data_IF_422671863816
#
_entry.id   IF_422671863816
#
_cell.length_a   1.000
_cell.length_b   1.000
_cell.length_c   1.000
_cell.angle_alpha   90.00
_cell.angle_beta   90.00
_cell.angle_gamma   90.00
#
_symmetry.space_group_name_H-M   'P 1'
#
loop_
_entity.id
_entity.type
_entity.pdbx_description
1 polymer ?
#
# COMPACT_ATOMS: atom_id res chain seq x y z
N UNK A 1 -27.87 19.62 20.09
CA UNK A 1 -27.86 19.26 20.68
C UNK A 1 -26.26 17.29 20.23
N UNK A 2 -25.23 17.78 20.84
CA UNK A 2 -23.93 17.08 20.30
C UNK A 2 -23.14 15.87 20.79
N UNK A 3 -23.88 14.82 20.26
CA UNK A 3 -23.68 13.27 20.76
C UNK A 3 -21.77 12.95 20.60
N UNK A 4 -21.00 13.42 21.41
CA UNK A 4 -20.24 12.85 21.63
C UNK A 4 -19.82 11.31 21.87
N UNK A 5 -19.40 10.62 20.89
CA UNK A 5 -18.74 9.19 20.86
C UNK A 5 -17.60 9.10 21.42
N UNK A 6 -17.72 8.78 23.03
CA UNK A 6 -16.13 8.44 23.51
C UNK A 6 -15.49 7.16 23.34
N UNK A 7 -14.72 6.78 22.33
CA UNK A 7 -14.10 5.36 22.28
C UNK A 7 -12.65 5.37 23.51
N UNK A 8 -12.97 4.73 24.38
CA UNK A 8 -12.72 3.83 25.52
C UNK A 8 -11.53 3.02 24.74
N UNK A 9 -10.36 3.45 25.16
CA UNK A 9 -9.09 2.59 24.49
C UNK A 9 -8.53 2.07 26.04
N UNK A 10 -8.80 0.24 26.12
CA UNK A 10 -7.85 -0.19 26.96
C UNK A 10 -7.00 -0.41 26.58
N UNK A 11 -5.64 0.07 27.15
CA UNK A 11 -4.62 -0.54 27.47
C UNK A 11 -4.04 -1.64 28.56
N UNK A 12 -3.57 -2.41 28.00
CA UNK A 12 -2.97 -3.84 29.05
C UNK A 12 -2.17 -3.92 28.74
N UNK A 13 -1.45 -3.69 30.20
CA UNK A 13 0.30 -3.61 30.37
C UNK A 13 0.59 -4.83 30.61
N UNK A 14 0.90 -5.64 30.14
CA UNK A 14 1.36 -7.21 30.93
C UNK A 14 3.25 -7.03 30.79
N UNK A 15 3.56 -6.76 32.28
CA UNK A 15 4.89 -7.07 32.60
C UNK A 15 5.63 -8.31 32.81
N UNK A 16 6.63 -8.58 32.41
CA UNK A 16 7.16 -9.79 32.35
C UNK A 16 8.45 -9.63 32.55
N UNK A 17 8.58 -10.04 34.64
CA UNK A 17 9.37 -10.25 35.21
C UNK A 17 10.81 -11.17 34.58
N UNK A 18 12.10 -10.63 34.82
CA UNK A 18 12.84 -11.31 34.62
C UNK A 18 13.29 -12.36 35.51
N UNK A 19 14.28 -13.45 35.54
CA UNK A 19 14.59 -14.35 36.58
C UNK A 19 15.71 -14.66 35.94
N UNK A 20 16.79 -14.58 36.70
CA UNK A 20 18.16 -14.95 36.79
C UNK A 20 18.12 -16.04 37.52
N UNK A 21 19.18 -16.96 36.60
CA UNK A 21 19.74 -18.14 37.61
C UNK A 21 21.05 -18.59 36.96
N UNK A 22 21.79 -18.49 37.76
CA UNK A 22 23.17 -18.73 37.31
C UNK A 22 23.08 -20.19 37.85
N UNK A 23 23.86 -21.28 36.92
CA UNK A 23 25.01 -22.46 37.36
C UNK A 23 25.12 -23.65 36.83
N UNK A 24 26.85 -23.98 36.51
CA UNK A 24 27.47 -25.19 36.20
C UNK A 24 27.92 -25.01 35.07
N UNK A 25 29.34 -25.42 34.70
CA UNK A 25 30.01 -26.28 33.93
C UNK A 25 29.87 -27.27 34.00
N UNK A 26 30.20 -27.96 32.84
CA UNK A 26 29.98 -28.92 31.78
C UNK A 26 30.91 -28.67 30.52
N UNK A 27 31.94 -29.21 30.62
CA UNK A 27 32.65 -29.24 29.15
C UNK A 27 31.88 -30.83 28.38
N UNK A 28 31.79 -30.57 27.10
CA UNK A 28 31.40 -31.86 26.14
C UNK A 28 31.61 -31.12 24.75
N UNK A 29 32.69 -31.52 23.68
CA UNK A 29 33.07 -31.13 22.67
C UNK A 29 31.60 -31.64 21.73
N UNK A 30 31.07 -30.71 20.82
CA UNK A 30 30.12 -30.44 20.11
C UNK A 30 30.39 -30.49 18.98
N UNK A 31 30.48 -31.16 18.30
CA UNK A 31 30.69 -31.08 16.84
C UNK A 31 29.83 -29.97 16.01
N UNK A 32 30.67 -28.81 15.37
CA UNK A 32 29.79 -27.73 15.23
C UNK A 32 29.44 -27.97 13.78
N UNK A 33 28.25 -28.59 13.36
CA UNK A 33 27.61 -28.71 12.11
C UNK A 33 27.18 -26.71 12.27
N UNK A 34 27.54 -26.70 10.46
CA UNK A 34 27.18 -25.21 10.53
C UNK A 34 25.55 -24.97 10.83
N UNK A 35 25.42 -24.35 11.91
CA UNK A 35 24.15 -23.49 11.92
C UNK A 35 23.86 -22.35 10.84
N UNK A 36 23.43 -22.91 9.85
CA UNK A 36 22.85 -21.62 8.56
C UNK A 36 22.61 -20.72 9.44
N UNK A 37 22.78 -19.83 9.47
CA UNK A 37 21.86 -18.59 10.25
C UNK A 37 20.88 -18.15 8.42
N UNK A 38 19.90 -18.58 8.65
CA UNK A 38 18.98 -18.02 8.20
C UNK A 38 18.70 -16.27 8.13
N UNK A 39 19.31 -15.57 7.63
CA UNK A 39 19.04 -14.14 7.11
C UNK A 39 17.72 -14.04 8.10
N UNK A 40 16.67 -13.30 9.01
CA UNK A 40 15.70 -12.92 9.08
C UNK A 40 14.71 -12.72 8.28
N UNK A 41 13.56 -13.14 7.55
CA UNK A 41 13.02 -12.77 6.34
C UNK A 41 12.76 -11.33 6.51
N UNK A 42 12.83 -10.37 5.69
CA UNK A 42 12.92 -8.85 5.89
C UNK A 42 11.27 -9.08 6.61
N UNK A 43 11.32 -7.98 7.45
CA UNK A 43 9.72 -8.36 7.66
C UNK A 43 9.10 -7.20 7.00
N UNK A 44 7.77 -7.15 5.80
CA UNK A 44 6.99 -6.40 5.53
C UNK A 44 5.58 -5.91 5.89
N UNK A 45 5.79 -4.86 6.70
CA UNK A 45 4.81 -4.12 7.74
C UNK A 45 3.37 -4.44 6.83
N UNK A 46 3.30 -4.43 5.35
CA UNK A 46 2.44 -4.17 4.11
C UNK A 46 1.18 -5.78 4.06
N UNK A 47 2.67 -6.16 4.10
CA UNK A 47 2.18 -7.99 4.25
C UNK A 47 1.19 -8.22 5.36
N UNK A 48 1.69 -8.53 6.45
CA UNK A 48 0.61 -8.40 7.69
C UNK A 48 -0.14 -7.82 7.89
N UNK A 49 -0.51 -6.32 7.30
CA UNK A 49 -1.58 -5.52 7.13
C UNK A 49 -2.26 -6.44 6.34
N UNK A 50 -1.98 -6.31 4.94
CA UNK A 50 -2.90 -6.75 3.67
C UNK A 50 -3.70 -8.26 4.51
N UNK A 51 -3.29 -8.96 5.14
CA UNK A 51 -4.17 -10.17 5.97
C UNK A 51 -5.15 -10.00 6.41
N UNK A 52 -5.21 -8.61 6.72
CA UNK A 52 -7.01 -8.01 7.49
C UNK A 52 -7.91 -7.72 6.47
N UNK A 53 -7.90 -7.64 5.43
CA UNK A 53 -8.58 -7.22 4.05
C UNK A 53 -9.01 -8.53 3.55
N UNK A 54 -10.78 -8.54 2.63
CA UNK A 54 -11.44 -9.77 2.62
C UNK A 54 -10.74 -10.13 1.39
N UNK A 55 -10.79 -11.41 1.15
CA UNK A 55 -10.59 -12.30 -0.09
C UNK A 55 -10.83 -11.82 -1.27
N UNK A 56 -12.00 -10.83 -1.46
CA UNK A 56 -12.00 -10.16 -2.48
C UNK A 56 -11.15 -9.44 -2.94
N UNK A 57 -10.51 -8.44 -1.80
CA UNK A 57 -9.45 -7.55 -2.51
C UNK A 57 -8.23 -8.10 -2.91
N UNK A 58 -7.14 -7.44 -3.66
CA UNK A 58 -6.13 -7.37 -4.67
C UNK A 58 -5.26 -6.42 -4.20
N UNK A 59 -3.97 -6.48 -4.10
CA UNK A 59 -2.81 -5.67 -3.99
C UNK A 59 -1.53 -5.23 -4.73
N UNK A 60 -1.15 -4.07 -5.09
CA UNK A 60 0.01 -3.56 -5.48
C UNK A 60 0.92 -2.69 -4.72
N UNK A 61 1.97 -2.82 -5.18
CA UNK A 61 3.29 -1.78 -4.68
C UNK A 61 3.34 -0.60 -5.57
N UNK A 62 3.27 -0.03 -5.70
CA UNK A 62 4.05 0.99 -6.34
C UNK A 62 5.00 2.31 -5.66
N UNK A 63 5.53 3.02 -7.01
CA UNK A 63 6.50 3.92 -5.89
C UNK A 63 5.93 5.35 -6.41
N UNK A 64 5.45 6.03 -5.06
CA UNK A 64 4.83 7.45 -5.72
C UNK A 64 5.60 8.49 -4.95
N UNK A 65 5.99 9.39 -5.70
CA UNK A 65 6.82 10.68 -5.40
C UNK A 65 8.07 10.09 -4.30
N UNK A 66 8.53 9.17 -5.08
CA UNK A 66 9.78 8.15 -4.03
C UNK A 66 9.57 7.46 -3.06
N UNK A 67 8.20 7.30 -2.86
CA UNK A 67 8.04 6.32 -1.64
C UNK A 67 7.08 4.93 -1.62
N UNK A 68 7.38 4.01 -1.48
CA UNK A 68 6.66 2.67 -1.45
C UNK A 68 5.57 3.11 -0.63
N UNK A 69 4.36 2.52 -1.32
CA UNK A 69 2.82 2.32 -0.94
C UNK A 69 2.46 1.52 -1.29
N UNK A 70 0.93 1.19 -0.36
CA UNK A 70 0.33 -0.69 -0.45
C UNK A 70 -0.90 0.44 -1.29
N UNK A 71 -1.23 0.07 -2.30
CA UNK A 71 -2.95 0.00 -3.16
C UNK A 71 -3.52 -1.09 -2.67
N UNK A 72 -4.59 -1.14 -2.33
CA UNK A 72 -5.65 -2.04 -2.25
C UNK A 72 -6.98 -2.15 -2.87
N UNK A 73 -7.55 -2.59 -3.97
CA UNK A 73 -8.62 -2.74 -5.03
C UNK A 73 -9.37 -3.37 -4.28
N UNK A 74 -10.54 -3.15 -4.68
CA UNK A 74 -11.98 -4.24 -4.34
C UNK A 74 -12.56 -4.60 -5.53
N UNK A 75 -12.10 -3.35 -6.59
CA UNK A 75 -13.00 -3.39 -7.87
C UNK A 75 -11.50 -3.54 -9.37
N UNK A 76 -11.14 -5.01 -9.28
CA UNK A 76 -10.28 -5.11 -10.33
C UNK A 76 -10.84 -5.95 -11.36
N UNK A 77 -10.14 -5.80 -12.35
CA UNK A 77 -10.99 -6.41 -13.79
C UNK A 77 -9.47 -7.15 -15.23
N UNK A 78 -9.80 -8.51 -15.27
CA UNK A 78 -8.75 -8.66 -16.51
C UNK A 78 -9.23 -9.92 -16.88
N UNK A 79 -8.88 -10.44 -18.25
CA UNK A 79 -9.54 -11.41 -19.05
C UNK A 79 -9.01 -12.75 -18.15
N UNK A 80 -8.20 -13.42 -17.27
CA UNK A 80 -7.87 -14.45 -17.16
C UNK A 80 -7.60 -14.44 -15.51
N UNK A 81 -8.18 -15.58 -14.55
CA UNK A 81 -8.06 -15.84 -13.20
C UNK A 81 -6.59 -15.84 -12.77
N UNK A 82 -5.60 -16.45 -13.23
CA UNK A 82 -4.41 -16.05 -12.62
C UNK A 82 -3.34 -15.23 -13.19
N UNK A 83 -3.61 -14.15 -13.96
CA UNK A 83 -2.92 -12.94 -14.69
C UNK A 83 -3.72 -11.91 -13.32
N UNK A 84 -2.44 -10.88 -13.16
CA UNK A 84 -2.32 -9.71 -12.60
C UNK A 84 -3.32 -8.96 -12.67
N UNK A 85 -4.15 -8.55 -12.26
CA UNK A 85 -5.15 -7.92 -13.24
C UNK A 85 -5.59 -6.22 -12.77
N UNK A 86 -5.73 -5.31 -13.37
CA UNK A 86 -5.74 -3.83 -13.72
C UNK A 86 -7.22 -3.73 -12.47
N UNK A 87 -7.28 -2.35 -12.03
CA UNK A 87 -8.39 -1.92 -10.60
C UNK A 87 -8.74 -0.53 -11.44
N UNK A 88 -9.60 -0.24 -11.17
CA UNK A 88 -10.65 1.33 -11.45
C UNK A 88 -10.40 1.93 -9.89
N UNK A 89 -10.08 1.34 -9.08
CA UNK A 89 -9.78 2.10 -7.72
C UNK A 89 -8.69 1.58 -6.91
N UNK A 90 -8.60 2.40 -6.20
CA UNK A 90 -7.24 1.83 -5.01
C UNK A 90 -7.50 2.66 -3.63
N UNK A 91 -7.35 2.05 -2.65
CA UNK A 91 -7.36 2.96 -1.17
C UNK A 91 -5.44 2.84 -1.32
N UNK A 92 -5.33 3.78 -1.01
CA UNK A 92 -3.61 4.13 -0.52
C UNK A 92 -3.45 3.97 1.20
N UNK A 93 -1.90 3.44 1.15
CA UNK A 93 -1.42 2.84 2.26
C UNK A 93 0.13 3.69 2.13
N UNK A 94 0.35 4.23 3.25
CA UNK A 94 2.20 4.59 3.35
C UNK A 94 2.51 4.24 4.58
N UNK A 95 3.39 4.07 4.92
CA UNK A 95 4.36 4.17 6.32
C UNK A 95 4.66 5.48 6.77
N UNK A 96 4.10 6.33 7.92
CA UNK A 96 4.98 7.46 8.71
C UNK A 96 6.45 7.06 8.59
N UNK A 97 7.05 8.17 9.81
CA UNK A 97 7.70 8.40 9.95
C UNK A 97 8.57 7.02 10.96
N UNK A 98 7.31 6.68 11.33
CA UNK A 98 7.83 5.56 12.24
C UNK A 98 7.38 4.53 12.39
N UNK A 99 7.40 4.17 11.12
CA UNK A 99 7.16 2.76 9.94
C UNK A 99 5.25 2.10 11.09
N UNK A 100 4.69 3.25 11.14
CA UNK A 100 2.80 3.05 11.10
C UNK A 100 2.55 2.98 9.59
N UNK A 101 1.48 2.14 9.50
CA UNK A 101 0.68 2.20 8.14
C UNK A 101 -0.17 3.03 8.32
N UNK A 102 -0.57 4.32 7.72
CA UNK A 102 -1.54 5.53 7.49
C UNK A 102 -1.98 5.25 6.07
N UNK A 103 -3.72 5.51 5.88
CA UNK A 103 -4.49 5.64 5.19
C UNK A 103 -4.39 7.39 4.82
N UNK A 104 -3.86 7.32 3.44
CA UNK A 104 -3.87 8.23 2.59
C UNK A 104 -5.19 9.20 1.61
N UNK A 105 -5.85 8.08 1.71
CA UNK A 105 -7.51 8.21 0.92
C UNK A 105 -7.33 7.46 0.02
N UNK A 106 -8.54 7.84 -1.07
CA UNK A 106 -8.71 6.58 -2.17
C UNK A 106 -9.04 7.58 -3.26
N UNK A 107 -8.46 6.73 -4.39
CA UNK A 107 -8.58 7.06 -5.93
C UNK A 107 -9.66 6.56 -6.52
N UNK A 108 -10.71 6.81 -7.87
CA UNK A 108 -11.06 6.08 -8.92
C UNK A 108 -10.95 6.81 -10.03
N UNK A 109 -11.27 5.95 -10.89
CA UNK A 109 -11.56 5.94 -12.57
C UNK A 109 -12.89 5.91 -12.84
N UNK A 110 -13.37 6.26 -14.02
CA UNK A 110 -13.98 5.85 -14.22
C UNK A 110 -14.38 4.53 -15.31
N UNK A 111 -14.86 3.54 -15.37
CA UNK A 111 -14.61 2.23 -15.40
C UNK A 111 -13.38 1.65 -16.10
N UNK A 112 -13.65 0.34 -16.85
CA UNK A 112 -12.31 0.03 -17.32
C UNK A 112 -11.73 0.37 -18.23
N UNK A 113 -11.85 1.15 -18.93
CA UNK A 113 -11.11 2.12 -20.16
C UNK A 113 -9.66 2.79 -19.46
N UNK A 114 -9.97 3.43 -17.97
CA UNK A 114 -9.51 4.19 -17.62
C UNK A 114 -8.59 3.24 -16.14
N UNK A 115 -7.68 2.41 -16.82
CA UNK A 115 -7.14 1.73 -15.22
C UNK A 115 -6.22 2.91 -14.11
N UNK A 116 -6.42 2.89 -13.05
CA UNK A 116 -5.19 3.16 -11.73
C UNK A 116 -4.12 2.87 -12.32
N UNK A 117 -3.41 4.00 -12.97
CA UNK A 117 -2.28 4.33 -13.60
C UNK A 117 -1.01 5.39 -12.75
N UNK A 118 0.68 4.55 -12.73
CA UNK A 118 1.49 5.67 -12.90
C UNK A 118 2.09 6.41 -13.93
N UNK A 119 2.46 7.06 -13.77
CA UNK A 119 3.58 8.06 -14.64
C UNK A 119 4.16 9.23 -13.64
N UNK A 120 5.91 9.03 -13.99
CA UNK A 120 6.55 9.37 -13.10
C UNK A 120 6.15 9.74 -12.01
N UNK A 121 6.08 8.46 -11.05
CA UNK A 121 6.39 8.81 -9.79
C UNK A 121 4.97 9.34 -9.46
N UNK A 122 3.86 9.23 -10.26
CA UNK A 122 2.73 9.95 -10.11
C UNK A 122 1.09 8.84 -10.21
N UNK A 123 0.31 9.28 -9.36
CA UNK A 123 -0.79 8.04 -9.50
C UNK A 123 -1.79 9.00 -10.33
N UNK A 124 -2.47 8.56 -11.25
CA UNK A 124 -3.17 9.18 -12.62
C UNK A 124 -4.69 8.27 -12.26
N UNK A 125 -5.73 8.62 -12.30
CA UNK A 125 -6.68 8.17 -12.66
C UNK A 125 -7.91 9.19 -13.67
N UNK A 126 -8.56 8.74 -14.67
CA UNK A 126 -9.65 9.49 -15.34
C UNK A 126 -10.62 8.75 -15.83
N UNK A 127 -11.77 9.22 -16.72
CA UNK A 127 -13.03 9.15 -17.18
C UNK A 127 -13.14 9.79 -18.07
N UNK A 128 -14.30 9.53 -18.75
CA UNK A 128 -14.60 10.16 -19.84
C UNK A 128 -14.61 12.06 -19.97
N UNK A 129 -14.44 12.20 -18.90
CA UNK A 129 -14.55 14.27 -19.38
C UNK A 129 -13.48 14.52 -18.09
N UNK A 130 -12.70 13.64 -17.64
CA UNK A 130 -11.73 14.10 -16.44
C UNK A 130 -10.31 13.29 -16.52
N UNK A 131 -9.52 14.25 -15.77
CA UNK A 131 -8.06 13.31 -15.81
C UNK A 131 -7.57 14.00 -14.85
N UNK A 132 -7.17 13.34 -13.02
CA UNK A 132 -6.98 13.32 -12.02
C UNK A 132 -5.22 12.59 -11.90
N UNK A 133 -4.64 13.89 -11.41
CA UNK A 133 -3.07 13.39 -11.51
C UNK A 133 -2.70 13.47 -9.59
N UNK A 134 -2.18 12.42 -8.72
CA UNK A 134 -2.01 12.90 -7.57
C UNK A 134 -0.66 12.51 -7.40
N UNK A 135 0.10 12.87 -5.93
CA UNK A 135 1.22 12.96 -5.82
C UNK A 135 1.10 12.22 -4.45
N UNK A 136 2.59 12.34 -3.41
CA UNK A 136 2.07 12.41 -2.10
C UNK A 136 3.24 12.93 -1.44
N UNK A 137 2.76 14.11 -0.97
CA UNK A 137 3.50 14.99 -0.04
C UNK A 137 3.79 14.61 1.46
N UNK A 138 5.22 14.63 1.72
CA UNK A 138 5.56 14.20 3.39
C UNK A 138 6.87 14.90 3.65
N UNK A 139 6.26 15.34 4.74
CA UNK A 139 7.31 15.53 5.78
C UNK A 139 7.22 14.85 6.98
N UNK A 140 6.26 14.67 7.85
CA UNK A 140 6.19 13.81 9.02
C UNK A 140 5.01 12.85 8.92
N UNK A 141 3.66 12.99 8.12
CA UNK A 141 2.75 12.44 8.11
C UNK A 141 2.66 12.43 6.38
N UNK A 142 2.50 11.38 5.72
CA UNK A 142 2.52 11.19 4.00
C UNK A 142 0.85 11.78 3.97
N UNK A 143 0.35 12.66 2.94
CA UNK A 143 -0.13 13.23 2.57
C UNK A 143 -0.69 12.78 1.17
N UNK A 144 -2.00 12.33 0.67
CA UNK A 144 -1.95 12.01 -0.77
C UNK A 144 -2.61 13.87 -1.55
N UNK A 145 -1.82 14.20 -2.11
CA UNK A 145 -2.44 15.59 -2.79
C UNK A 145 -2.54 15.11 -4.64
N UNK A 146 -3.84 16.09 -4.56
CA UNK A 146 -4.25 16.52 -5.96
C UNK A 146 -3.28 17.58 -6.80
N UNK A 147 -2.81 17.11 -7.49
CA UNK A 147 -2.10 17.85 -7.97
C UNK A 147 -2.78 18.88 -9.32
N UNK A 148 -3.35 17.94 -9.72
CA UNK A 148 -3.48 18.37 -11.03
C UNK A 148 -4.97 17.48 -11.20
N UNK A 149 -5.93 18.74 -11.43
CA UNK A 149 -7.51 17.99 -12.41
C UNK A 149 -8.03 19.04 -13.49
N UNK A 150 -8.46 18.34 -14.36
CA UNK A 150 -8.91 18.72 -15.38
C UNK A 150 -10.22 18.37 -15.66
N UNK A 151 -11.31 19.17 -16.02
CA UNK A 151 -12.80 18.33 -16.18
C UNK A 151 -13.24 19.29 -17.88
N UNK A 152 -14.41 18.61 -18.53
CA UNK A 152 -14.25 19.31 -19.59
C UNK A 152 -14.39 18.54 -20.96
N UNK A 153 -14.82 19.42 -21.83
CA UNK A 153 -14.50 18.74 -23.40
C UNK A 153 -13.67 20.04 -24.23
N UNK A 154 -11.88 20.22 -24.07
CA UNK A 154 -11.54 21.22 -24.24
C UNK A 154 -9.86 20.13 -24.58
N UNK A 155 -9.32 21.29 -25.39
CA UNK A 155 -8.34 20.71 -25.93
C UNK A 155 -7.21 20.43 -24.89
N UNK A 156 -6.90 20.93 -23.76
CA UNK A 156 -6.04 20.48 -22.69
C UNK A 156 -6.51 19.62 -22.19
N UNK A 157 -8.15 19.21 -22.25
CA UNK A 157 -8.37 17.62 -21.51
C UNK A 157 -7.53 16.24 -22.84
N UNK A 158 -7.75 16.46 -24.01
CA UNK A 158 -7.12 16.04 -25.07
C UNK A 158 -5.48 15.99 -24.81
N UNK A 159 -4.79 16.49 -24.46
CA UNK A 159 -3.53 16.74 -23.89
C UNK A 159 -3.03 15.92 -23.07
N UNK A 160 -3.83 15.94 -21.81
CA UNK A 160 -3.94 15.06 -20.34
C UNK A 160 -4.05 13.84 -20.94
N UNK A 161 -5.25 13.51 -21.20
CA UNK A 161 -5.69 12.10 -22.47
C UNK A 161 -4.25 11.41 -22.75
N UNK A 162 -3.54 11.98 -23.34
CA UNK A 162 -2.38 11.37 -24.10
C UNK A 162 -1.45 11.37 -23.04
N UNK A 163 -1.30 12.62 -22.03
CA UNK A 163 -0.15 12.13 -21.26
C UNK A 163 -0.66 11.25 -20.13
N UNK A 164 -1.92 10.71 -20.26
CA UNK A 164 -2.51 9.38 -19.34
C UNK A 164 -1.95 7.93 -19.85
N UNK A 165 -2.26 7.76 -21.46
CA UNK A 165 -2.13 7.13 -22.34
C UNK A 165 -0.58 6.74 -22.28
N UNK A 166 0.63 7.26 -21.58
CA UNK A 166 1.76 7.20 -21.64
C UNK A 166 1.94 6.45 -20.16
N UNK A 167 0.93 6.59 -19.04
CA UNK A 167 1.09 5.91 -18.20
C UNK A 167 0.82 4.46 -18.11
N UNK A 168 1.49 3.81 -17.18
CA UNK A 168 2.06 2.42 -16.72
C UNK A 168 0.64 1.57 -15.95
N UNK A 169 -0.27 1.24 -16.51
CA UNK A 169 -0.89 0.65 -15.68
C UNK A 169 -1.14 -0.19 -14.65
N UNK A 170 -1.37 -0.14 -13.11
CA UNK A 170 -0.89 -0.98 -11.80
C UNK A 170 -1.71 -1.92 -12.31
N UNK A 171 -0.58 -3.10 -11.60
CA UNK A 171 -1.28 -4.69 -11.50
C UNK A 171 -1.36 -4.90 -10.37
N UNK A 172 -2.57 -5.39 -10.12
CA UNK A 172 -2.77 -5.78 -8.91
C UNK A 172 -3.05 -7.20 -8.77
N UNK A 173 -1.92 -7.97 -7.59
CA UNK A 173 -2.15 -9.47 -7.37
C UNK A 173 -3.47 -9.66 -6.26
N UNK A 174 -3.69 -11.26 -6.06
CA UNK A 174 -4.60 -11.55 -4.94
C UNK A 174 -3.75 -11.78 -3.23
N UNK A 175 -2.49 -12.10 -3.46
CA UNK A 175 -1.62 -12.04 -2.58
C UNK A 175 -0.44 -11.02 -2.41
N UNK A 176 0.65 -10.77 -1.40
CA UNK A 176 1.56 -9.75 -1.79
C UNK A 176 2.85 -10.98 -1.59
N UNK A 177 2.44 -11.72 -0.62
CA UNK A 177 3.34 -13.31 -0.64
C UNK A 177 3.67 -14.01 -1.84
N UNK A 178 4.86 -13.93 -2.85
CA UNK A 178 5.51 -14.36 -4.17
C UNK A 178 5.16 -15.94 -3.43
#
# INVERSE_FOLDING_TARGET
MKHYSIFLVIMALLSMTSCNRNGSKSNSDFNQEGIEVTTPEEYDPFEAFAEHFSETASFAYAEVSGRKVLLVSQETFGNNVNEDKEGIEASIFALDKKDKIVALGSIRSQGTLYPVSLLDGKLMVAGHQFVRVYSIRSEEVPELVLDSFQEGECEELSEMFKTFEKGTSIKFKKSLKE
#
